data_IF_993994221586
#
_entry.id   IF_993994221586
#
_cell.length_a   1.000
_cell.length_b   1.000
_cell.length_c   1.000
_cell.angle_alpha   90.00
_cell.angle_beta   90.00
_cell.angle_gamma   90.00
#
_symmetry.space_group_name_H-M   'P 1'
#
loop_
_entity.id
_entity.type
_entity.pdbx_description
1 polymer ?
#
# COMPACT_ATOMS: atom_id res chain seq x y z
N UNK A 1 19.41 5.81 -14.04
CA UNK A 1 18.76 7.20 -14.67
C UNK A 1 18.81 7.71 -15.76
N UNK A 2 20.14 7.15 -16.60
CA UNK A 2 20.50 7.85 -18.79
C UNK A 2 18.96 7.55 -19.15
N UNK A 3 18.13 6.50 -18.71
CA UNK A 3 17.14 6.18 -20.37
C UNK A 3 15.76 7.42 -19.59
N UNK A 4 15.55 7.55 -18.05
CA UNK A 4 14.41 8.41 -17.87
C UNK A 4 15.18 9.59 -18.40
N UNK A 5 16.34 10.54 -18.44
CA UNK A 5 16.66 11.43 -19.27
C UNK A 5 16.26 11.23 -20.63
N UNK A 6 16.93 10.36 -20.89
CA UNK A 6 16.61 10.48 -22.84
C UNK A 6 14.85 9.98 -23.33
N UNK A 7 13.95 10.01 -22.28
CA UNK A 7 12.76 9.61 -22.44
C UNK A 7 12.12 8.36 -22.60
N UNK A 8 13.45 7.42 -22.99
CA UNK A 8 13.45 5.91 -23.59
C UNK A 8 12.46 5.34 -22.32
N UNK A 9 12.71 5.40 -20.84
CA UNK A 9 11.64 4.99 -19.71
C UNK A 9 11.55 6.09 -19.08
N UNK A 10 10.54 6.81 -19.13
CA UNK A 10 9.89 7.75 -18.15
C UNK A 10 10.20 7.29 -16.11
N UNK A 11 9.65 6.32 -16.46
CA UNK A 11 8.90 5.56 -15.27
C UNK A 11 8.96 4.26 -15.10
N UNK A 12 8.92 4.04 -13.75
CA UNK A 12 9.10 2.55 -13.42
C UNK A 12 8.06 1.94 -12.35
N UNK A 13 7.60 0.57 -12.81
CA UNK A 13 6.50 0.42 -11.57
C UNK A 13 6.84 -0.64 -10.51
N UNK A 14 7.04 -1.09 -9.30
CA UNK A 14 7.06 -2.42 -8.55
C UNK A 14 6.39 -3.06 -8.66
N UNK A 15 7.11 -4.67 -8.28
CA UNK A 15 5.91 -5.50 -8.53
C UNK A 15 4.67 -5.00 -7.01
N UNK A 16 3.99 -5.80 -7.42
CA UNK A 16 2.43 -5.52 -6.71
C UNK A 16 2.66 -6.06 -5.31
N UNK A 17 2.14 -5.24 -4.18
CA UNK A 17 2.23 -5.35 -2.99
C UNK A 17 1.04 -5.14 -2.40
N UNK A 18 0.77 -6.48 -0.84
CA UNK A 18 -0.57 -6.33 -0.33
C UNK A 18 -0.47 -5.79 0.60
N UNK A 19 -1.48 -4.73 1.60
CA UNK A 19 -1.94 -4.53 3.03
C UNK A 19 -1.66 -5.75 3.81
N UNK A 20 -2.28 -6.82 3.27
CA UNK A 20 -2.42 -8.04 4.12
C UNK A 20 -3.03 -8.93 2.89
N UNK A 21 -2.74 -10.82 3.74
CA UNK A 21 -3.96 -11.52 2.22
C UNK A 21 -4.53 -11.41 1.89
N UNK A 22 -5.81 -10.92 2.02
CA UNK A 22 -7.05 -10.25 2.01
C UNK A 22 -7.39 -8.69 1.73
N UNK A 23 -5.96 -7.83 2.04
CA UNK A 23 -5.60 -6.86 1.62
C UNK A 23 -6.56 -5.93 0.54
N UNK A 24 -5.89 -4.49 0.12
CA UNK A 24 -5.86 -4.09 -1.11
C UNK A 24 -4.57 -4.27 -1.79
N UNK A 25 -4.74 -4.24 -2.97
CA UNK A 25 -3.49 -4.28 -3.76
C UNK A 25 -3.14 -3.07 -4.15
N UNK A 26 -1.86 -2.93 -4.31
CA UNK A 26 -0.95 -1.57 -4.58
C UNK A 26 0.21 -1.67 -5.18
N UNK A 27 0.76 -0.96 -6.10
CA UNK A 27 2.21 -1.03 -6.27
C UNK A 27 2.57 0.43 -6.17
N UNK A 28 4.24 0.84 -6.13
CA UNK A 28 4.71 2.27 -6.66
C UNK A 28 5.06 2.39 -7.96
N UNK A 29 5.08 3.99 -8.22
CA UNK A 29 5.73 4.08 -9.93
C UNK A 29 6.20 4.99 -9.40
N UNK A 30 7.23 4.97 -9.51
CA UNK A 30 8.35 6.36 -9.65
C UNK A 30 9.18 6.68 -10.95
N UNK A 31 9.35 8.32 -10.74
CA UNK A 31 9.98 8.58 -12.02
C UNK A 31 11.27 8.85 -11.24
N UNK A 32 12.52 8.72 -12.18
CA UNK A 32 13.77 9.27 -11.78
C UNK A 32 14.37 10.14 -12.11
N UNK A 33 13.90 10.70 -13.19
CA UNK A 33 14.17 12.16 -13.74
C UNK A 33 12.52 12.83 -13.24
N UNK A 34 12.06 12.89 -12.63
CA UNK A 34 10.45 13.98 -12.22
C UNK A 34 9.60 13.51 -12.95
N UNK A 35 8.25 14.57 -12.67
CA UNK A 35 6.75 14.03 -13.08
C UNK A 35 6.60 15.81 -12.52
N UNK A 36 6.18 16.16 -14.22
CA UNK A 36 4.93 17.29 -14.03
C UNK A 36 6.13 18.84 -13.65
N UNK A 37 5.60 19.36 -12.90
CA UNK A 37 6.43 20.37 -12.19
C UNK A 37 7.59 20.27 -11.44
N UNK A 38 8.13 18.85 -11.20
CA UNK A 38 9.56 18.04 -10.50
C UNK A 38 9.98 17.47 -11.60
N UNK A 39 9.89 17.86 -13.29
CA UNK A 39 10.76 17.26 -14.20
C UNK A 39 12.58 17.66 -14.12
N UNK A 40 13.23 16.63 -14.32
CA UNK A 40 14.56 17.55 -14.22
C UNK A 40 15.35 18.12 -12.69
N UNK A 41 14.36 18.29 -11.75
CA UNK A 41 14.60 18.43 -10.32
C UNK A 41 14.66 17.72 -9.08
N UNK A 42 13.88 16.89 -9.51
CA UNK A 42 13.36 16.01 -8.00
C UNK A 42 12.96 14.39 -8.64
N UNK A 43 13.93 13.42 -7.93
CA UNK A 43 12.43 11.99 -7.88
C UNK A 43 11.43 12.27 -7.51
N UNK A 44 9.89 11.85 -8.32
CA UNK A 44 9.01 11.83 -8.03
C UNK A 44 8.06 10.07 -8.27
N UNK A 45 7.66 10.36 -6.46
CA UNK A 45 7.26 9.01 -6.28
C UNK A 45 5.97 8.90 -6.40
N UNK A 46 5.49 7.77 -6.41
CA UNK A 46 3.72 7.81 -5.95
C UNK A 46 2.88 6.18 -6.27
N UNK A 47 2.27 6.72 -5.18
CA UNK A 47 1.36 5.37 -4.71
C UNK A 47 0.26 4.80 -5.78
N UNK A 48 -0.02 3.81 -5.98
CA UNK A 48 -1.09 3.52 -7.30
C UNK A 48 -1.70 2.40 -6.75
N UNK A 49 -3.44 2.70 -6.16
CA UNK A 49 -4.47 1.69 -5.94
C UNK A 49 -4.33 0.45 -7.09
N UNK A 50 -4.53 -0.78 -6.98
CA UNK A 50 -4.69 -1.96 -7.83
C UNK A 50 -5.85 -2.05 -7.70
N UNK A 51 -6.86 -2.75 -8.69
CA UNK A 51 -7.75 -4.05 -8.57
C UNK A 51 -7.27 -4.93 -7.71
N UNK A 52 -7.95 -5.18 -6.78
CA UNK A 52 -7.70 -6.38 -5.78
C UNK A 52 -8.73 -7.49 -6.09
N UNK A 53 -8.63 -8.96 -5.95
CA UNK A 53 -9.56 -9.93 -5.61
C UNK A 53 -10.56 -9.69 -4.21
N UNK A 54 -10.20 -9.45 -3.38
CA UNK A 54 -10.77 -8.88 -2.39
C UNK A 54 -11.63 -7.23 -1.79
N UNK A 55 -11.66 -6.27 -2.87
CA UNK A 55 -11.93 -4.91 -3.03
C UNK A 55 -13.58 -5.45 -3.15
N UNK A 56 -14.41 -6.30 -2.60
CA UNK A 56 -15.61 -5.88 -2.77
C UNK A 56 -15.75 -6.33 -0.94
N UNK A 57 -14.97 -6.36 0.24
CA UNK A 57 -14.94 -6.61 1.55
C UNK A 57 -14.14 -5.42 1.97
N UNK A 58 -13.66 -4.68 1.08
CA UNK A 58 -12.75 -3.63 1.77
C UNK A 58 -13.27 -2.43 1.42
N UNK A 59 -12.59 -1.24 2.22
CA UNK A 59 -13.29 -0.06 2.82
C UNK A 59 -13.06 0.82 1.46
N UNK A 60 -13.53 1.40 0.96
CA UNK A 60 -13.46 2.72 0.01
C UNK A 60 -14.30 3.96 0.50
N UNK A 61 -13.53 5.15 -0.25
CA UNK A 61 -12.74 5.10 -0.51
C UNK A 61 -11.48 4.99 0.10
N UNK A 62 -10.43 4.76 0.21
CA UNK A 62 -8.90 4.28 1.05
C UNK A 62 -8.47 5.55 1.48
N UNK A 63 -8.27 5.59 2.36
CA UNK A 63 -7.74 6.50 3.30
C UNK A 63 -6.87 6.54 4.45
N UNK A 64 -6.10 5.59 4.94
CA UNK A 64 -5.07 5.38 5.37
C UNK A 64 -3.87 6.41 4.65
N UNK A 65 -3.20 6.97 5.64
CA UNK A 65 -1.89 7.47 5.72
C UNK A 65 -0.61 6.82 4.82
N UNK A 66 -0.42 7.04 3.62
CA UNK A 66 0.93 6.39 3.39
C UNK A 66 2.52 7.24 3.47
N UNK A 67 3.42 6.42 3.71
CA UNK A 67 4.31 6.71 4.14
C UNK A 67 5.34 6.21 3.39
N UNK A 68 6.50 7.10 2.55
CA UNK A 68 7.76 6.62 1.71
C UNK A 68 8.92 6.63 2.88
N UNK A 69 9.49 5.94 2.12
CA UNK A 69 11.38 5.56 2.76
C UNK A 69 12.00 5.61 1.78
N UNK A 70 13.16 6.54 1.47
CA UNK A 70 14.02 6.33 0.73
C UNK A 70 15.32 6.10 1.91
N UNK A 71 15.99 4.60 1.47
CA UNK A 71 16.93 4.27 2.57
C UNK A 71 18.40 4.46 2.66
N UNK A 72 18.93 5.48 3.48
CA UNK A 72 20.19 5.64 3.71
C UNK A 72 20.49 4.22 4.03
N UNK A 73 21.55 3.38 3.11
CA UNK A 73 22.25 2.55 2.64
C UNK A 73 23.22 2.27 3.90
N UNK A 74 23.91 3.63 4.34
CA UNK A 74 25.19 3.79 5.54
C UNK A 74 24.76 3.19 6.94
N UNK A 75 25.62 3.17 7.48
CA UNK A 75 25.59 2.93 9.11
C UNK A 75 24.58 4.45 9.92
N UNK A 76 24.60 5.73 9.18
CA UNK A 76 23.64 6.39 9.79
C UNK A 76 22.83 6.40 10.23
N UNK A 77 21.39 5.44 9.43
CA UNK A 77 20.40 5.27 9.10
C UNK A 77 19.38 6.52 8.74
N UNK A 78 20.12 7.39 8.19
CA UNK A 78 19.59 8.88 8.10
C UNK A 78 17.98 9.11 6.82
N UNK A 79 17.49 8.19 6.81
CA UNK A 79 16.40 7.55 5.80
C UNK A 79 15.62 8.99 5.37
N UNK A 80 15.22 9.26 3.83
CA UNK A 80 14.22 9.86 3.45
C UNK A 80 13.21 9.81 4.10
N UNK A 81 12.68 10.54 4.60
CA UNK A 81 10.54 10.00 4.98
C UNK A 81 9.93 11.18 4.76
N UNK A 82 8.64 10.65 3.80
CA UNK A 82 7.62 11.83 3.36
C UNK A 82 6.32 10.53 3.43
N UNK A 83 5.11 11.82 3.44
CA UNK A 83 4.04 11.16 3.78
C UNK A 83 2.77 11.91 3.29
N UNK A 84 1.54 11.33 2.87
CA UNK A 84 0.94 12.22 2.61
C UNK A 84 -0.55 11.52 2.75
N UNK A 85 -1.66 12.06 3.32
CA UNK A 85 -3.02 11.83 3.29
C UNK A 85 -3.84 11.50 1.93
N UNK A 86 -4.58 10.76 1.69
CA UNK A 86 -5.49 10.28 0.39
C UNK A 86 -6.24 11.44 0.25
N UNK A 87 -6.60 12.50 -0.88
CA UNK A 87 -8.13 12.95 -0.67
C UNK A 87 -9.08 11.80 -1.05
N UNK A 88 -9.88 11.92 -0.22
CA UNK A 88 -11.15 10.97 -0.31
C UNK A 88 -12.08 11.02 -1.95
N UNK A 89 -11.88 12.33 -2.16
CA UNK A 89 -12.54 12.97 -3.34
C UNK A 89 -11.81 12.44 -4.95
N UNK A 90 -10.59 12.48 -4.48
CA UNK A 90 -9.70 12.00 -5.72
C UNK A 90 -10.05 10.58 -6.16
N UNK A 91 -9.92 10.69 -7.72
CA UNK A 91 -9.95 9.28 -8.16
C UNK A 91 -8.85 8.45 -7.83
N UNK A 92 -7.87 8.51 -7.66
CA UNK A 92 -6.96 7.96 -7.55
C UNK A 92 -7.17 6.77 -5.84
N UNK A 93 -8.28 7.05 -5.19
CA UNK A 93 -8.49 6.61 -4.13
C UNK A 93 -9.51 5.79 -3.69
N UNK A 94 -10.72 5.82 -4.91
CA UNK A 94 -12.04 5.74 -4.98
C UNK A 94 -11.64 3.87 -5.05
N UNK A 95 -12.90 2.94 -5.23
CA UNK A 95 -13.00 1.70 -5.66
C UNK A 95 -12.34 1.15 -6.83
N UNK A 96 -11.35 0.92 -7.22
CA UNK A 96 -10.86 0.70 -8.62
C UNK A 96 -11.96 -0.14 -9.63
N UNK A 97 -11.94 0.99 -10.76
CA UNK A 97 -13.18 0.10 -11.73
C UNK A 97 -11.79 -0.66 -13.26
N UNK A 98 -10.86 -0.20 -13.08
CA UNK A 98 -9.68 -1.12 -13.91
C UNK A 98 -9.00 -1.49 -12.77
N UNK A 99 -7.63 -2.16 -13.82
CA UNK A 99 -6.56 -2.69 -13.44
C UNK A 99 -5.79 -1.41 -12.20
N UNK A 100 -5.63 -0.32 -12.55
CA UNK A 100 -4.54 0.65 -11.46
C UNK A 100 -5.59 2.01 -11.42
N UNK A 101 -6.24 2.50 -10.84
CA UNK A 101 -6.05 3.90 -9.96
C UNK A 101 -5.05 4.87 -11.22
N UNK A 102 -5.49 6.12 -11.15
CA UNK A 102 -4.66 7.23 -11.25
C UNK A 102 -3.74 7.23 -10.32
N UNK A 103 -2.34 7.79 -10.46
CA UNK A 103 -1.07 7.35 -9.44
C UNK A 103 -1.39 9.07 -9.02
N UNK A 104 -0.81 8.37 -6.77
CA UNK A 104 -0.87 9.64 -6.61
C UNK A 104 0.27 9.68 -5.43
N UNK A 105 0.56 11.00 -5.22
CA UNK A 105 1.96 10.70 -4.37
C UNK A 105 2.90 12.24 -4.28
N UNK A 106 4.16 12.52 -4.42
CA UNK A 106 4.84 13.12 -4.03
C UNK A 106 5.46 13.81 -5.51
N UNK A 107 5.47 14.66 -6.01
CA UNK A 107 6.15 14.95 -7.30
C UNK A 107 7.55 15.22 -6.68
N UNK A 108 8.13 16.05 -5.46
CA UNK A 108 8.85 16.62 -5.19
C UNK A 108 9.32 15.78 -4.43
N UNK A 109 9.79 14.66 -4.03
CA UNK A 109 9.76 13.71 -3.20
C UNK A 109 11.40 13.59 -2.81
N UNK A 110 12.17 13.36 -3.14
CA UNK A 110 14.04 13.67 -3.36
C UNK A 110 14.74 14.60 -4.60
N UNK A 111 15.30 15.69 -3.85
CA UNK A 111 16.11 16.30 -4.42
C UNK A 111 16.99 15.94 -5.59
N UNK A 112 17.10 16.07 -7.15
CA UNK A 112 18.03 15.29 -7.78
C UNK A 112 19.91 15.93 -7.53
N UNK A 113 19.63 16.89 -6.77
CA UNK A 113 21.10 17.64 -6.34
C UNK A 113 21.73 16.34 -5.33
N UNK A 114 21.09 15.76 -4.59
CA UNK A 114 21.75 15.02 -3.38
C UNK A 114 22.14 13.59 -3.99
N UNK A 115 21.87 13.06 -5.45
CA UNK A 115 22.43 12.35 -6.10
C UNK A 115 24.04 12.99 -7.06
N UNK A 116 24.11 13.74 -6.69
CA UNK A 116 25.28 14.34 -7.69
C UNK A 116 26.25 14.10 -6.74
N UNK A 117 25.77 14.57 -5.32
CA UNK A 117 27.48 13.85 -4.49
C UNK A 117 27.87 12.66 -4.68
N UNK A 118 29.50 12.89 -4.09
CA UNK A 118 30.66 11.33 -4.58
C UNK A 118 29.99 10.97 -3.44
N UNK A 119 29.83 11.00 -2.51
CA UNK A 119 29.42 10.22 -1.48
C UNK A 119 27.58 10.10 -0.82
N UNK A 120 26.45 9.75 -2.27
CA UNK A 120 25.70 9.53 -2.09
C UNK A 120 25.23 8.57 -1.01
N UNK A 121 24.43 8.14 0.18
CA UNK A 121 24.15 7.39 1.25
C UNK A 121 23.01 6.78 0.44
N UNK A 122 22.18 7.16 -0.65
CA UNK A 122 21.21 6.92 -0.96
C UNK A 122 21.31 5.59 -2.27
N UNK A 123 22.31 5.34 -2.71
CA UNK A 123 22.26 4.84 -3.78
C UNK A 123 23.97 4.23 -3.87
N UNK A 124 24.46 3.22 -3.74
CA UNK A 124 25.06 1.92 -3.59
C UNK A 124 25.19 0.59 -4.05
N UNK A 125 26.20 0.84 -5.25
CA UNK A 125 26.34 -0.41 -6.19
C UNK A 125 25.08 -0.47 -7.02
N UNK A 126 25.11 0.79 -7.89
CA UNK A 126 23.86 1.02 -8.60
C UNK A 126 22.48 0.93 -8.19
N UNK A 127 22.01 0.64 -7.03
CA UNK A 127 20.98 0.13 -5.81
C UNK A 127 20.26 1.34 -5.30
N UNK A 128 18.88 1.79 -5.31
CA UNK A 128 18.41 1.91 -4.07
C UNK A 128 17.11 1.39 -3.98
N UNK A 129 16.96 1.58 -2.66
CA UNK A 129 15.97 1.04 -1.19
C UNK A 129 14.56 1.84 -1.44
N UNK A 130 13.65 1.33 -1.87
CA UNK A 130 12.21 2.78 -1.56
C UNK A 130 11.37 1.20 -0.61
N UNK A 131 11.06 1.56 0.88
CA UNK A 131 9.35 1.33 1.46
C UNK A 131 8.75 2.46 1.34
N UNK A 132 7.69 1.30 1.44
CA UNK A 132 6.19 2.29 1.69
C UNK A 132 5.60 1.39 2.83
N UNK A 133 5.23 2.73 3.77
CA UNK A 133 4.14 1.81 4.72
C UNK A 133 2.56 2.39 5.11
N UNK A 134 1.88 2.07 5.58
CA UNK A 134 1.05 2.24 5.25
C UNK A 134 0.25 2.20 6.68
N UNK A 135 -0.49 3.79 7.51
CA UNK A 135 -0.60 4.17 8.78
C UNK A 135 -2.13 3.50 9.57
N UNK A 136 -2.16 2.57 9.64
CA UNK A 136 -3.67 2.20 10.27
C UNK A 136 -3.55 2.83 11.62
N UNK A 137 -3.25 3.55 12.31
CA UNK A 137 -3.06 4.24 13.51
C UNK A 137 -4.75 5.05 13.92
N UNK A 138 -5.43 5.46 12.95
CA UNK A 138 -6.65 5.42 12.92
C UNK A 138 -7.58 4.75 12.94
N UNK A 139 -7.02 3.53 12.33
CA UNK A 139 -7.82 2.22 13.02
C UNK A 139 -8.49 1.83 14.38
N UNK A 140 -9.31 1.73 14.88
CA UNK A 140 -9.40 0.77 15.96
C UNK A 140 -8.28 0.06 16.50
N UNK A 141 -7.78 -0.05 17.63
CA UNK A 141 -6.57 -0.99 18.05
C UNK A 141 -7.68 -2.09 18.07
N UNK A 142 -8.68 -2.56 18.20
CA UNK A 142 -9.93 -3.34 18.54
C UNK A 142 -9.78 -4.26 17.02
N UNK A 143 -10.05 -3.43 16.00
CA UNK A 143 -9.72 -3.81 14.12
C UNK A 143 -8.37 -4.00 13.73
N UNK A 144 -7.49 -3.77 14.42
CA UNK A 144 -5.79 -4.43 14.08
C UNK A 144 -5.39 -5.20 13.39
N UNK A 145 -5.77 -6.34 14.42
CA UNK A 145 -5.95 -8.06 14.23
C UNK A 145 -6.30 -8.71 12.71
N UNK A 146 -7.84 -7.95 12.32
CA UNK A 146 -8.40 -7.80 11.40
C UNK A 146 -8.30 -7.19 10.14
N UNK A 147 -7.46 -6.29 9.98
CA UNK A 147 -6.64 -5.44 9.17
C UNK A 147 -5.47 -6.15 8.53
N UNK A 148 -4.61 -6.90 9.28
CA UNK A 148 -3.23 -7.82 9.45
C UNK A 148 -3.08 -9.06 9.24
N UNK A 149 -4.74 -10.01 9.87
CA UNK A 149 -5.01 -11.40 9.18
C UNK A 149 -6.37 -11.79 9.14
N UNK A 150 -6.55 -12.51 7.94
CA UNK A 150 -7.47 -13.37 7.09
C UNK A 150 -9.21 -12.90 7.76
N UNK A 151 -9.28 -12.97 6.22
CA UNK A 151 -11.21 -12.35 6.34
C UNK A 151 -11.76 -11.12 6.74
N UNK A 152 -11.82 -9.92 6.64
CA UNK A 152 -12.49 -9.09 6.63
C UNK A 152 -14.23 -8.84 6.39
N UNK A 153 -14.25 -10.20 5.61
CA UNK A 153 -15.88 -10.54 5.19
C UNK A 153 -16.48 -10.85 6.38
N UNK A 154 -15.94 -11.02 7.62
CA UNK A 154 -16.81 -11.43 8.91
C UNK A 154 -16.13 -10.84 10.46
N UNK A 155 -16.70 -9.89 10.88
CA UNK A 155 -16.11 -9.24 12.10
C UNK A 155 -16.52 -10.70 13.10
N UNK A 156 -15.17 -10.25 14.04
CA UNK A 156 -15.58 -11.30 15.26
C UNK A 156 -17.09 -11.61 16.13
N UNK A 157 -17.41 -10.42 15.70
CA UNK A 157 -19.36 -10.74 16.45
C UNK A 157 -20.15 -11.58 15.52
N UNK A 158 -19.55 -11.05 14.33
CA UNK A 158 -20.73 -12.43 13.12
C UNK A 158 -19.77 -13.74 12.93
N UNK A 159 -18.37 -13.79 13.00
CA UNK A 159 -17.58 -15.04 13.05
C UNK A 159 -18.36 -15.58 14.56
N UNK A 160 -18.64 -15.40 15.66
CA UNK A 160 -18.76 -15.92 16.82
C UNK A 160 -20.39 -16.32 16.68
N UNK A 161 -21.21 -15.42 16.14
CA UNK A 161 -22.78 -15.50 15.79
C UNK A 161 -22.87 -17.10 15.23
N UNK A 162 -21.70 -16.76 13.89
CA UNK A 162 -21.79 -17.87 12.97
C UNK A 162 -21.38 -19.30 12.94
N UNK A 163 -20.27 -19.26 14.15
CA UNK A 163 -19.98 -20.16 15.22
C UNK A 163 -21.06 -20.56 15.86
N UNK A 164 -21.94 -20.10 17.11
CA UNK A 164 -22.63 -20.40 17.65
C UNK A 164 -23.64 -21.64 16.91
N UNK A 165 -24.54 -20.48 16.05
CA UNK A 165 -25.40 -21.07 14.91
C UNK A 165 -25.29 -22.39 14.63
N UNK A 166 -23.86 -22.12 14.00
CA UNK A 166 -23.29 -23.86 13.49
C UNK A 166 -23.65 -24.85 14.93
N UNK A 167 -22.72 -24.57 16.16
CA UNK A 167 -22.78 -25.28 17.39
C UNK A 167 -24.15 -25.98 17.53
N UNK A 168 -25.35 -25.35 17.22
CA UNK A 168 -26.43 -25.05 17.82
C UNK A 168 -26.95 -25.93 17.02
N UNK A 169 -26.82 -25.80 15.53
CA UNK A 169 -27.58 -26.61 14.31
C UNK A 169 -26.88 -28.21 14.79
N UNK A 170 -25.69 -28.27 15.07
CA UNK A 170 -24.58 -29.86 15.00
C UNK A 170 -25.51 -30.59 16.62
N UNK A 171 -25.86 -30.00 17.67
CA UNK A 171 -26.55 -30.37 18.48
C UNK A 171 -27.63 -30.90 18.34
N UNK A 172 -28.74 -29.64 17.94
CA UNK A 172 -30.00 -30.27 17.35
C UNK A 172 -29.90 -31.77 16.61
N UNK A 173 -29.12 -31.51 15.17
CA UNK A 173 -28.65 -32.71 14.61
C UNK A 173 -28.42 -33.90 15.09
N UNK A 174 -27.58 -34.49 16.31
CA UNK A 174 -27.27 -35.23 17.25
C UNK A 174 -28.34 -35.12 17.82
N UNK A 175 -29.02 -34.61 18.40
CA UNK A 175 -29.98 -35.05 19.44
C UNK A 175 -31.56 -35.29 18.68
N UNK A 176 -31.37 -35.30 17.34
CA UNK A 176 -32.52 -35.95 15.94
C UNK A 176 -32.35 -37.91 16.23
N UNK A 177 -30.78 -37.76 15.64
CA UNK A 177 -30.27 -38.78 15.53
C UNK A 177 -30.25 -39.95 16.71
N UNK A 178 -30.03 -39.62 18.12
CA UNK A 178 -30.36 -39.58 19.24
C UNK A 178 -32.03 -40.24 19.82
N UNK A 179 -32.75 -39.66 19.13
CA UNK A 179 -34.16 -40.03 19.08
C UNK A 179 -34.63 -41.03 18.34
N UNK A 180 -34.39 -41.48 17.43
CA UNK A 180 -34.86 -42.61 15.82
C UNK A 180 -33.80 -43.94 16.53
#
# INVERSE_FOLDING_TARGET
MNEARSGKQTSIYSSPFYSSSTGYKMCLRLYLNGDGNARQTHISLFFVLMRGEYDAILKFPFHYKVIFCLYDQTDTKNHIIDSFRPDIKSNSFQRPTTDMNIASGIPKFVPLTIFQQEKNPYVLNDTMFINVMIDYNNTPKTLLPYVFNINPGLTIPIQQTMIRKEVEKQQQTSMNIAKN
#
